data_IF_655806674059
#
_entry.id   IF_655806674059
#
_cell.length_a   1.000
_cell.length_b   1.000
_cell.length_c   1.000
_cell.angle_alpha   90.00
_cell.angle_beta   90.00
_cell.angle_gamma   90.00
#
_symmetry.space_group_name_H-M   'P 1'
#
loop_
_entity.id
_entity.type
_entity.pdbx_description
1 polymer ?
#
# COMPACT_ATOMS: atom_id res chain seq x y z
N UNK A 1 -0.18 3.42 -2.27
CA UNK A 1 0.51 3.07 -0.87
C UNK A 1 -0.51 2.46 -0.19
N UNK A 2 0.10 0.84 0.32
CA UNK A 2 -0.67 -0.06 1.29
C UNK A 2 0.13 -0.37 2.05
N UNK A 3 -0.06 0.04 3.53
CA UNK A 3 0.66 -0.64 4.82
C UNK A 3 0.96 -0.06 5.82
N UNK A 4 1.79 -0.17 6.75
CA UNK A 4 2.43 0.32 7.68
C UNK A 4 2.81 1.98 7.23
N UNK A 5 3.57 1.58 6.16
CA UNK A 5 4.95 2.70 5.85
C UNK A 5 3.89 4.19 5.09
N UNK A 6 2.91 3.90 4.98
CA UNK A 6 2.05 4.28 3.96
C UNK A 6 2.28 6.21 3.85
N UNK A 7 1.88 6.55 5.19
CA UNK A 7 2.00 7.70 5.68
C UNK A 7 3.55 8.31 5.51
N UNK A 8 4.77 7.97 5.56
CA UNK A 8 6.19 8.11 5.56
C UNK A 8 6.24 7.81 3.49
N UNK A 9 5.96 6.95 3.03
CA UNK A 9 6.34 6.72 1.51
C UNK A 9 5.56 7.44 0.73
N UNK A 10 4.54 8.21 0.91
CA UNK A 10 3.16 8.98 0.56
C UNK A 10 4.03 10.47 0.82
N UNK A 11 4.68 11.08 2.06
CA UNK A 11 4.87 12.15 2.25
C UNK A 11 6.33 12.60 1.18
N UNK A 12 6.54 11.53 1.22
CA UNK A 12 8.47 11.45 0.40
C UNK A 12 7.67 12.05 -1.12
N UNK A 13 6.98 10.63 -1.30
CA UNK A 13 6.56 10.84 -2.86
C UNK A 13 5.86 12.02 -3.72
N UNK A 14 4.67 13.13 -2.19
CA UNK A 14 4.61 14.22 -2.79
C UNK A 14 5.51 15.58 -2.78
N UNK A 15 6.75 15.23 -1.87
CA UNK A 15 7.94 16.03 -2.54
C UNK A 15 8.76 16.25 -4.06
N UNK A 16 8.86 15.26 -4.67
CA UNK A 16 9.18 14.17 -5.68
C UNK A 16 7.83 15.44 -6.71
N UNK A 17 8.64 16.01 -7.88
CA UNK A 17 7.95 16.49 -9.04
C UNK A 17 7.12 15.90 -9.97
N UNK A 18 5.96 15.92 -10.21
CA UNK A 18 5.08 15.09 -11.51
C UNK A 18 4.81 13.97 -10.87
N UNK A 19 4.71 13.96 -9.20
CA UNK A 19 4.19 12.47 -8.76
C UNK A 19 2.88 13.08 -8.13
N UNK A 20 2.16 12.02 -7.92
CA UNK A 20 0.71 12.12 -7.28
C UNK A 20 0.38 10.56 -6.70
N UNK A 21 -0.15 11.26 -5.26
CA UNK A 21 0.28 9.68 -4.52
C UNK A 21 -1.23 9.34 -3.32
N UNK A 22 -1.80 8.18 -3.26
CA UNK A 22 -2.40 8.01 -1.92
C UNK A 22 -2.33 7.12 -1.05
N UNK A 23 -2.86 7.20 0.01
CA UNK A 23 -2.13 6.03 0.64
C UNK A 23 -3.72 5.58 1.35
N UNK A 24 -3.90 3.89 2.03
CA UNK A 24 -4.33 3.45 2.92
C UNK A 24 -3.74 3.47 4.48
N UNK A 25 -3.41 3.80 5.63
CA UNK A 25 -3.05 3.28 6.94
C UNK A 25 -4.04 2.23 7.20
N UNK A 26 -3.73 1.16 7.81
CA UNK A 26 -4.01 -0.08 8.09
C UNK A 26 -4.53 0.43 9.73
N UNK A 27 -3.37 0.83 10.29
CA UNK A 27 -3.71 0.99 11.44
C UNK A 27 -4.44 2.44 12.21
N UNK A 28 -4.91 2.59 12.91
CA UNK A 28 -5.18 3.74 14.05
C UNK A 28 -4.38 4.78 13.85
N UNK A 29 -4.66 6.04 13.80
CA UNK A 29 -3.42 7.59 13.48
C UNK A 29 -3.02 7.93 14.84
N UNK A 30 -4.22 7.34 16.31
CA UNK A 30 -4.14 8.26 17.16
C UNK A 30 -2.40 8.43 17.52
N UNK A 31 -1.42 7.60 17.58
CA UNK A 31 -0.05 7.34 18.00
C UNK A 31 1.02 8.09 17.00
N UNK A 32 0.60 8.72 15.76
CA UNK A 32 0.57 8.57 14.05
C UNK A 32 1.47 10.00 14.45
N UNK A 33 2.10 10.47 13.71
CA UNK A 33 2.85 11.70 13.74
C UNK A 33 2.51 13.01 13.15
N UNK A 34 2.17 13.93 13.26
CA UNK A 34 2.16 15.13 12.85
C UNK A 34 1.70 15.34 11.39
N UNK A 35 2.40 14.79 10.50
CA UNK A 35 2.15 14.52 9.39
C UNK A 35 1.42 13.77 8.79
N UNK A 36 1.70 12.22 9.14
CA UNK A 36 0.62 11.84 8.80
C UNK A 36 -0.84 11.92 9.15
N UNK A 37 -0.96 12.29 10.65
CA UNK A 37 -2.51 13.10 11.09
C UNK A 37 -2.49 14.22 9.34
N UNK A 38 -1.56 15.34 8.99
CA UNK A 38 -2.25 16.04 8.10
C UNK A 38 -3.12 15.26 6.78
N UNK A 39 -1.85 14.75 6.29
CA UNK A 39 -2.42 13.54 5.51
C UNK A 39 -3.63 12.72 5.15
N UNK A 40 -4.02 12.29 6.40
CA UNK A 40 -5.32 12.03 6.77
C UNK A 40 -6.48 12.97 6.71
N UNK A 41 -6.41 14.02 7.71
CA UNK A 41 -7.01 15.28 7.24
C UNK A 41 -7.52 15.19 6.22
N UNK A 42 -6.26 15.76 5.54
CA UNK A 42 -6.41 16.17 3.84
C UNK A 42 -6.96 14.88 2.71
N UNK A 43 -7.25 14.11 3.13
CA UNK A 43 -7.88 12.98 2.67
C UNK A 43 -7.16 12.08 1.42
N UNK A 44 -5.90 12.27 1.51
CA UNK A 44 -4.51 12.25 0.81
C UNK A 44 -4.33 10.58 1.20
N UNK A 45 -4.09 10.45 2.58
CA UNK A 45 -3.97 9.27 3.07
C UNK A 45 -5.29 8.54 4.16
N UNK A 46 -6.01 7.56 3.51
CA UNK A 46 -7.26 7.06 4.12
C UNK A 46 -6.67 5.75 5.40
N UNK A 47 -7.78 6.34 6.65
CA UNK A 47 -7.63 5.20 7.33
C UNK A 47 -8.46 3.79 7.46
N UNK A 48 -7.94 2.32 6.54
CA UNK A 48 -8.89 1.50 6.36
C UNK A 48 -8.34 0.45 6.58
N UNK A 49 -8.76 -0.86 7.07
CA UNK A 49 -8.08 -2.25 6.78
C UNK A 49 -7.93 -2.82 5.47
N UNK A 50 -7.07 -2.85 4.92
CA UNK A 50 -6.51 -3.59 3.66
C UNK A 50 -7.03 -4.95 3.25
N UNK A 51 -7.92 -5.70 4.27
CA UNK A 51 -8.51 -6.91 4.42
C UNK A 51 -9.69 -6.84 3.66
N UNK A 52 -10.74 -5.70 3.72
CA UNK A 52 -11.50 -5.32 3.40
C UNK A 52 -11.99 -4.37 1.84
N UNK A 53 -12.39 -4.84 1.22
CA UNK A 53 -12.28 -4.01 -0.35
C UNK A 53 -12.27 -2.67 0.02
N UNK A 54 -11.05 -2.07 -1.04
CA UNK A 54 -10.66 -0.66 -0.88
C UNK A 54 -11.98 0.28 -1.61
N UNK A 55 -12.04 1.59 -0.92
CA UNK A 55 -12.59 2.61 -1.40
C UNK A 55 -12.61 3.07 -3.06
N UNK A 56 -11.86 2.51 -3.84
CA UNK A 56 -11.64 2.87 -5.35
C UNK A 56 -12.12 1.88 -5.94
N UNK A 57 -12.57 2.68 -6.77
CA UNK A 57 -13.13 2.37 -8.32
C UNK A 57 -11.80 1.10 -9.22
N UNK A 58 -12.42 0.41 -9.64
CA UNK A 58 -11.46 -0.79 -10.46
C UNK A 58 -10.57 0.48 -11.59
N UNK A 59 -9.43 0.40 -11.52
CA UNK A 59 -8.18 0.78 -12.50
C UNK A 59 -8.25 2.29 -12.19
N UNK A 60 -8.06 2.70 -10.86
CA UNK A 60 -7.81 3.82 -10.18
C UNK A 60 -6.40 4.54 -10.22
N UNK A 61 -5.47 3.33 -10.62
CA UNK A 61 -3.94 3.72 -9.98
C UNK A 61 -3.11 2.72 -10.67
N UNK A 62 -2.39 3.87 -11.52
CA UNK A 62 -1.29 3.13 -12.38
C UNK A 62 -0.31 2.10 -12.10
N UNK A 63 0.07 2.18 -10.79
CA UNK A 63 0.67 1.42 -10.08
C UNK A 63 0.59 1.41 -8.36
N UNK A 64 0.20 -0.08 -7.36
CA UNK A 64 -0.44 0.10 -6.59
C UNK A 64 1.31 -0.86 -6.07
N UNK A 65 1.06 -0.40 -4.58
CA UNK A 65 2.34 -0.77 -3.63
C UNK A 65 1.92 -1.34 -2.24
N UNK A 66 2.19 -2.44 -1.99
CA UNK A 66 2.12 -2.63 -0.45
C UNK A 66 3.19 -2.84 0.23
N UNK A 67 3.20 -2.09 0.97
CA UNK A 67 4.99 -2.53 2.22
C UNK A 67 4.45 -2.71 3.58
N UNK A 68 5.48 -3.93 3.92
CA UNK A 68 5.21 -4.01 5.02
C UNK A 68 4.18 -5.16 5.74
N UNK A 69 2.95 -5.59 4.65
CA UNK A 69 2.08 -6.14 5.32
C UNK A 69 1.45 -7.53 4.54
N UNK A 70 2.30 -8.15 4.44
CA UNK A 70 2.68 -9.44 4.04
C UNK A 70 1.60 -10.32 5.27
N UNK A 71 2.69 -10.39 6.45
CA UNK A 71 2.32 -10.76 7.59
C UNK A 71 0.82 -9.71 8.24
N UNK A 72 0.74 -8.89 7.92
CA UNK A 72 -0.37 -8.63 8.26
C UNK A 72 -1.83 -9.45 7.57
N UNK A 73 -1.67 -9.21 6.40
CA UNK A 73 -2.10 -10.22 5.16
C UNK A 73 -1.92 -11.45 5.65
N UNK A 74 -2.10 -12.12 6.54
CA UNK A 74 -1.94 -13.85 6.57
C UNK A 74 -2.47 -14.83 5.17
N UNK A 75 -2.14 -15.82 5.17
CA UNK A 75 -2.36 -16.58 3.83
C UNK A 75 -3.91 -16.57 3.75
N UNK A 76 -4.64 -16.78 4.16
CA UNK A 76 -6.28 -16.96 4.56
C UNK A 76 -6.49 -15.52 3.36
N UNK A 77 -6.36 -13.72 4.06
CA UNK A 77 -6.30 -12.55 3.37
C UNK A 77 -5.46 -12.63 2.64
N UNK A 78 -4.53 -13.05 2.09
CA UNK A 78 -3.93 -12.41 0.63
C UNK A 78 -4.52 -13.22 -0.31
N UNK A 79 -5.29 -14.42 -0.43
CA UNK A 79 -5.87 -14.87 -1.42
C UNK A 79 -7.44 -13.65 -1.75
N UNK A 80 -7.52 -13.40 -0.91
CA UNK A 80 -8.85 -12.62 -1.16
C UNK A 80 -8.20 -11.19 -1.34
N UNK A 81 -7.31 -10.58 -0.47
CA UNK A 81 -7.10 -9.00 -0.90
C UNK A 81 -5.94 -9.00 -2.47
N UNK A 82 -5.43 -10.32 -3.06
CA UNK A 82 -4.78 -9.98 -3.97
C UNK A 82 -5.92 -9.40 -5.49
N UNK A 83 -6.79 -10.17 -5.43
CA UNK A 83 -8.21 -9.64 -6.41
C UNK A 83 -8.23 -8.22 -6.20
N UNK A 84 -8.45 -7.75 -5.31
CA UNK A 84 -9.03 -6.44 -4.99
C UNK A 84 -7.74 -5.62 -5.07
N UNK A 85 -6.98 -5.99 -5.31
CA UNK A 85 -5.16 -4.74 -5.17
C UNK A 85 -5.33 -5.00 -6.50
N UNK A 86 -5.41 -5.81 -7.68
CA UNK A 86 -5.83 -6.32 -8.71
C UNK A 86 -6.49 -5.51 -9.71
N UNK A 87 -7.62 -5.46 -8.88
CA UNK A 87 -8.78 -4.42 -9.22
C UNK A 87 -8.41 -3.20 -9.45
N UNK A 88 -7.88 -2.62 -8.50
CA UNK A 88 -7.08 -1.09 -8.74
C UNK A 88 -6.34 -0.62 -9.26
N UNK A 89 -5.57 -1.56 -9.74
CA UNK A 89 -4.53 -1.64 -10.33
C UNK A 89 -4.86 -1.08 -12.38
N UNK A 90 -4.17 -0.28 -12.97
CA UNK A 90 -4.57 -0.11 -14.48
C UNK A 90 -4.11 -1.38 -14.85
N UNK A 91 -2.57 -2.00 -14.70
CA UNK A 91 -2.55 -3.37 -15.11
C UNK A 91 -2.57 -3.92 -14.74
N UNK A 92 -2.97 -4.30 -13.65
CA UNK A 92 -2.82 -5.83 -12.71
C UNK A 92 -2.06 -6.15 -11.82
N UNK A 93 -0.64 -4.65 -11.95
CA UNK A 93 0.67 -4.82 -11.58
C UNK A 93 0.19 -4.60 -10.32
N UNK A 94 0.98 -5.21 -9.10
CA UNK A 94 0.88 -5.04 -7.88
C UNK A 94 2.60 -5.38 -7.23
N UNK A 95 2.69 -4.13 -6.22
CA UNK A 95 4.29 -4.50 -5.75
C UNK A 95 4.46 -5.19 -4.68
N UNK A 96 4.90 -5.88 -4.06
CA UNK A 96 4.88 -6.49 -2.50
C UNK A 96 6.29 -6.06 -1.65
N UNK A 97 6.55 -4.86 -1.11
CA UNK A 97 7.74 -4.87 -0.20
C UNK A 97 8.09 -5.14 1.23
N UNK A 98 8.83 -5.90 1.82
CA UNK A 98 9.14 -6.19 2.90
C UNK A 98 10.28 -6.50 3.69
N UNK A 99 10.84 -5.79 4.97
CA UNK A 99 11.93 -6.07 5.84
C UNK A 99 11.68 -7.68 6.35
N UNK A 100 13.08 -8.05 6.20
CA UNK A 100 12.99 -9.71 6.14
C UNK A 100 13.56 -9.34 7.90
N UNK A 101 13.71 -8.70 8.13
CA UNK A 101 14.70 -8.34 9.79
C UNK A 101 15.86 -9.52 9.79
N UNK A 102 16.36 -9.45 8.59
CA UNK A 102 17.94 -9.72 8.57
C UNK A 102 18.92 -8.60 8.93
N UNK A 103 19.60 -8.78 10.29
CA UNK A 103 20.38 -8.04 11.09
C UNK A 103 21.50 -7.17 10.22
N UNK A 104 21.71 -7.24 8.69
CA UNK A 104 22.94 -6.98 8.77
C UNK A 104 22.04 -6.11 6.83
N UNK A 105 21.77 -4.95 7.11
CA UNK A 105 21.73 -3.73 5.80
C UNK A 105 21.66 -4.09 4.36
N UNK A 106 20.59 -5.33 4.11
CA UNK A 106 20.07 -5.17 2.63
C UNK A 106 18.57 -5.72 2.78
N UNK A 107 17.86 -4.58 3.13
CA UNK A 107 16.06 -4.40 2.98
C UNK A 107 15.63 -4.24 1.40
N UNK A 108 15.58 -5.56 0.70
CA UNK A 108 14.84 -5.37 -0.63
C UNK A 108 14.52 -6.73 -1.19
N UNK A 109 13.70 -7.02 -0.82
CA UNK A 109 12.45 -8.18 -1.16
C UNK A 109 11.49 -7.53 -2.35
N UNK A 110 11.82 -7.39 -3.15
CA UNK A 110 10.55 -6.78 -4.25
C UNK A 110 9.87 -8.15 -4.35
N UNK A 111 8.97 -8.52 -3.26
CA UNK A 111 8.00 -9.65 -3.94
C UNK A 111 7.09 -8.97 -5.23
N UNK A 112 7.55 -8.79 -6.39
CA UNK A 112 6.62 -8.53 -7.49
C UNK A 112 5.75 -9.34 -8.14
N UNK A 113 4.42 -9.48 -7.03
CA UNK A 113 3.47 -10.22 -8.01
C UNK A 113 2.48 -9.74 -9.14
N UNK A 114 3.60 -10.36 -10.01
CA UNK A 114 3.00 -9.80 -11.73
C UNK A 114 1.85 -10.90 -11.95
N UNK A 115 0.52 -10.95 -10.94
CA UNK A 115 -0.66 -11.57 -11.76
C UNK A 115 -1.43 -11.04 -12.92
N UNK A 116 -1.12 -11.67 -14.16
CA UNK A 116 -1.77 -10.93 -15.40
C UNK A 116 -3.04 -11.66 -14.61
N UNK A 117 -4.27 -11.28 -14.73
CA UNK A 117 -5.25 -11.79 -14.41
C UNK A 117 -5.81 -11.50 -16.38
N UNK A 118 -6.23 -12.60 -16.74
CA UNK A 118 -6.83 -12.98 -17.57
C UNK A 118 -8.26 -12.07 -17.70
N UNK A 119 -8.26 -11.30 -18.40
CA UNK A 119 -10.02 -10.61 -18.99
C UNK A 119 -10.92 -11.12 -19.21
#
# INVERSE_FOLDING_TARGET
MLGPDTCSVVSKLLKEEETEAWGVEPYDIEDADIDCKRLVHRGIVRVANIKFPLPYRAKSFSLVIVSNAVDYLSSKYLNKTLPELARVSSDGLVIFTGDLGLSNGLSFDLILYLKRCAS
#
